data_IF_474372712768
#
_entry.id   IF_474372712768
#
_cell.length_a   1.000
_cell.length_b   1.000
_cell.length_c   1.000
_cell.angle_alpha   90.00
_cell.angle_beta   90.00
_cell.angle_gamma   90.00
#
_symmetry.space_group_name_H-M   'P 1'
#
loop_
_entity.id
_entity.type
_entity.pdbx_description
1 polymer ?
#
# COMPACT_ATOMS: atom_id res chain seq x y z
N UNK A 1 18.46 20.33 12.73
CA UNK A 1 18.39 18.97 12.22
C UNK A 1 19.79 18.49 11.60
N UNK A 2 19.76 17.46 12.55
CA UNK A 2 21.44 16.40 13.08
C UNK A 2 21.05 16.23 11.27
N UNK A 3 21.99 16.03 10.76
CA UNK A 3 22.49 15.82 9.51
C UNK A 3 22.18 13.92 8.95
N UNK A 4 21.80 13.39 9.98
CA UNK A 4 21.39 11.98 9.74
C UNK A 4 20.52 11.65 8.63
N UNK A 5 20.84 10.66 8.10
CA UNK A 5 20.24 10.15 6.93
C UNK A 5 18.68 9.66 7.43
N UNK A 6 17.33 9.24 6.80
CA UNK A 6 16.28 8.70 7.97
C UNK A 6 16.68 7.18 7.40
N UNK A 7 16.67 6.18 8.56
CA UNK A 7 16.44 4.56 8.24
C UNK A 7 15.38 4.31 7.82
N UNK A 8 14.25 5.12 7.49
CA UNK A 8 13.07 4.44 6.97
C UNK A 8 12.55 5.60 6.07
N UNK A 9 11.08 5.61 5.55
CA UNK A 9 10.79 6.27 3.96
C UNK A 9 10.18 7.05 5.01
N UNK A 10 10.49 8.30 4.01
CA UNK A 10 10.12 9.88 4.44
C UNK A 10 8.48 9.66 3.51
N UNK A 11 7.55 10.25 4.59
CA UNK A 11 6.21 10.81 3.86
C UNK A 11 5.48 11.71 3.89
N UNK A 12 4.80 12.49 2.95
CA UNK A 12 3.92 13.73 3.17
C UNK A 12 2.50 12.93 3.86
N UNK A 13 2.33 14.15 4.58
CA UNK A 13 1.41 13.71 5.86
C UNK A 13 -0.34 14.09 4.88
N UNK A 14 -0.71 15.36 3.96
CA UNK A 14 -1.36 15.74 3.37
C UNK A 14 -1.39 14.74 1.86
N UNK A 15 -0.17 13.75 1.55
CA UNK A 15 0.03 13.00 0.38
C UNK A 15 -0.18 14.18 -0.71
N UNK A 16 0.41 15.19 -0.74
CA UNK A 16 0.56 16.32 -1.71
C UNK A 16 2.25 15.96 -1.93
N UNK A 17 2.70 15.66 -2.87
CA UNK A 17 4.34 15.60 -3.31
C UNK A 17 5.00 17.31 -3.34
N UNK A 18 3.68 17.99 -3.78
CA UNK A 18 4.33 19.48 -4.18
C UNK A 18 4.90 19.86 -2.89
N UNK A 19 4.09 19.60 -2.13
CA UNK A 19 4.47 20.94 -0.08
C UNK A 19 5.67 19.82 0.35
N UNK A 20 6.50 20.53 0.38
CA UNK A 20 8.02 19.66 1.07
C UNK A 20 8.55 20.25 2.14
N UNK A 21 6.94 21.17 2.76
CA UNK A 21 7.33 21.58 4.19
C UNK A 21 7.44 20.83 5.20
N UNK A 22 8.74 21.23 6.43
CA UNK A 22 9.03 19.79 6.99
C UNK A 22 7.76 19.61 7.99
N UNK A 23 7.09 20.18 8.25
CA UNK A 23 6.00 19.86 9.30
C UNK A 23 5.08 19.10 8.60
N UNK A 24 4.73 18.99 7.12
CA UNK A 24 4.37 18.34 6.35
C UNK A 24 4.99 16.59 5.75
N UNK A 25 6.24 16.15 6.59
CA UNK A 25 7.11 15.44 6.18
C UNK A 25 6.87 14.57 7.51
N UNK A 26 6.62 13.30 7.45
CA UNK A 26 6.90 12.31 8.80
C UNK A 26 7.94 11.18 8.42
N UNK A 27 8.83 10.62 9.08
CA UNK A 27 9.28 9.49 8.91
C UNK A 27 8.34 8.35 9.21
N UNK A 28 7.92 7.33 8.21
CA UNK A 28 7.43 6.17 8.61
C UNK A 28 8.01 4.96 7.88
N UNK A 29 7.32 3.85 8.84
CA UNK A 29 8.36 2.78 8.46
C UNK A 29 7.68 2.13 6.96
N UNK A 30 8.40 1.42 6.52
CA UNK A 30 8.27 0.26 5.03
C UNK A 30 7.34 -0.13 4.94
N UNK A 31 6.82 -0.93 6.29
CA UNK A 31 5.31 -1.24 6.44
C UNK A 31 4.01 -0.39 6.16
N UNK A 32 4.40 0.69 6.68
CA UNK A 32 3.02 1.86 6.63
C UNK A 32 3.25 2.46 5.57
N UNK A 33 4.44 3.04 5.09
CA UNK A 33 4.71 3.55 3.59
C UNK A 33 3.52 2.61 2.72
N UNK A 34 3.93 1.34 2.69
CA UNK A 34 3.08 0.66 2.05
C UNK A 34 1.81 0.34 1.77
N UNK A 35 1.34 0.35 3.42
CA UNK A 35 -0.70 0.14 3.72
C UNK A 35 -0.84 1.35 3.31
N UNK A 36 -0.52 2.78 3.34
CA UNK A 36 -0.89 3.93 3.04
C UNK A 36 -0.60 4.41 1.39
N UNK A 37 -0.38 3.28 0.53
CA UNK A 37 -0.08 3.55 -1.03
C UNK A 37 -1.32 3.95 -1.40
N UNK A 38 -1.09 4.50 -2.08
CA UNK A 38 -2.14 5.26 -3.40
C UNK A 38 -2.25 3.48 -4.20
N UNK A 39 -3.60 3.23 -4.56
CA UNK A 39 -4.03 1.82 -5.12
C UNK A 39 -3.08 2.68 -6.89
N UNK A 40 -2.43 1.17 -7.26
CA UNK A 40 -1.53 1.23 -8.45
C UNK A 40 -3.05 1.39 -9.81
N UNK A 41 -2.52 1.94 -10.73
CA UNK A 41 -2.89 2.27 -11.86
C UNK A 41 -3.55 0.91 -12.30
N UNK A 42 -2.95 0.02 -12.05
CA UNK A 42 -3.32 -1.28 -12.32
C UNK A 42 -4.02 -2.24 -11.57
N UNK A 43 -4.47 -1.40 -10.73
CA UNK A 43 -5.16 -1.94 -9.56
C UNK A 43 -6.71 -2.01 -10.16
N UNK A 44 -7.65 -3.29 -11.27
CA UNK A 44 -8.56 -2.94 -11.64
C UNK A 44 -9.66 -3.59 -10.67
N UNK A 45 -8.91 -3.75 -9.51
CA UNK A 45 -10.41 -3.96 -8.59
C UNK A 45 -11.16 -3.09 -7.66
N UNK A 46 -9.94 -1.81 -7.51
CA UNK A 46 -10.43 -0.50 -6.70
C UNK A 46 -10.26 -0.88 -5.57
N UNK A 47 -9.59 -2.44 -5.23
CA UNK A 47 -9.24 -2.25 -3.03
C UNK A 47 -8.40 -2.96 -2.98
N UNK A 48 -7.01 -2.46 -2.60
CA UNK A 48 -5.70 -3.23 -2.26
C UNK A 48 -6.27 -4.60 -1.58
N UNK A 49 -5.29 -5.63 -2.73
CA UNK A 49 -5.50 -7.04 -1.98
C UNK A 49 -6.68 -7.84 -2.65
N UNK A 50 -7.43 -7.47 -3.55
CA UNK A 50 -8.43 -8.05 -4.31
C UNK A 50 -8.02 -8.11 -5.98
N UNK A 51 -8.46 -9.07 -6.16
CA UNK A 51 -7.92 -8.89 -7.87
C UNK A 51 -8.71 -10.05 -8.30
N UNK A 52 -8.79 -10.30 -9.96
CA UNK A 52 -9.61 -11.09 -10.46
C UNK A 52 -8.39 -12.33 -11.00
N UNK A 53 -9.03 -13.48 -10.01
CA UNK A 53 -8.39 -15.30 -10.42
C UNK A 53 -9.18 -15.64 -11.90
N UNK A 54 -8.33 -15.49 -12.99
CA UNK A 54 -9.10 -16.00 -14.45
C UNK A 54 -9.23 -17.54 -14.12
N UNK A 55 -8.68 -18.26 -13.68
CA UNK A 55 -8.53 -19.74 -13.60
C UNK A 55 -9.62 -19.93 -12.67
N UNK A 56 -9.62 -19.42 -12.02
CA UNK A 56 -11.29 -19.64 -10.37
C UNK A 56 -12.14 -19.29 -10.41
N UNK A 57 -12.04 -18.35 -11.89
CA UNK A 57 -13.53 -17.11 -12.62
C UNK A 57 -13.62 -16.82 -10.84
N UNK A 58 -13.10 -16.13 -10.13
CA UNK A 58 -13.10 -15.88 -8.74
C UNK A 58 -12.94 -14.49 -8.61
N UNK A 59 -13.46 -13.59 -7.61
CA UNK A 59 -12.69 -12.80 -6.95
C UNK A 59 -11.17 -13.12 -5.58
N UNK A 60 -10.15 -13.34 -5.91
CA UNK A 60 -9.04 -13.52 -4.86
C UNK A 60 -8.76 -12.12 -3.83
N UNK A 61 -8.74 -12.75 -2.57
CA UNK A 61 -8.45 -11.44 -1.44
C UNK A 61 -6.79 -12.36 -0.84
N UNK A 62 -6.45 -11.05 -0.91
CA UNK A 62 -5.04 -11.86 0.14
C UNK A 62 -4.74 -10.30 0.62
N UNK A 63 -3.62 -10.66 1.82
CA UNK A 63 -3.27 -9.91 2.41
C UNK A 63 -1.38 -10.22 2.59
N UNK A 64 -0.76 -8.83 2.63
CA UNK A 64 0.99 -9.27 2.98
C UNK A 64 1.17 -8.97 4.56
N UNK A 65 1.73 -10.59 4.72
CA UNK A 65 2.05 -10.03 6.69
C UNK A 65 3.37 -11.07 6.44
N UNK A 66 4.49 -10.40 7.03
CA UNK A 66 6.20 -10.10 7.28
C UNK A 66 6.74 -10.60 6.22
N UNK A 67 6.52 -10.30 4.86
CA UNK A 67 6.67 -10.28 3.40
C UNK A 67 6.07 -11.41 2.49
N UNK A 68 5.26 -12.03 3.50
CA UNK A 68 4.31 -13.08 2.50
C UNK A 68 2.90 -12.71 2.41
N UNK A 69 2.42 -13.43 1.19
CA UNK A 69 1.73 -13.13 0.84
C UNK A 69 0.44 -14.48 1.57
N UNK A 70 -0.78 -13.81 1.64
CA UNK A 70 -1.65 -14.99 2.38
C UNK A 70 -2.96 -14.54 1.82
N UNK A 71 -3.51 -15.70 1.21
CA UNK A 71 -4.65 -16.24 0.55
C UNK A 71 -5.62 -15.96 2.28
N UNK A 72 -6.72 -14.92 1.61
CA UNK A 72 -7.96 -15.39 2.65
C UNK A 72 -9.17 -15.49 1.95
N UNK A 73 -9.50 -15.40 0.56
CA UNK A 73 -10.58 -16.15 0.04
C UNK A 73 -10.79 -16.21 -1.04
N UNK A 74 -11.58 -16.75 -1.94
CA UNK A 74 -12.28 -16.20 -3.09
C UNK A 74 -13.85 -16.58 -3.49
N UNK A 75 -14.05 -15.08 -3.75
CA UNK A 75 -15.77 -14.42 -3.72
C UNK A 75 -16.29 -14.76 -5.23
N UNK A 76 -17.50 -15.18 -5.41
CA UNK A 76 -18.40 -15.03 -6.76
C UNK A 76 -19.08 -13.52 -6.64
N UNK A 77 -18.64 -12.65 -7.53
CA UNK A 77 -19.74 -11.91 -7.60
C UNK A 77 -21.01 -12.15 -8.08
N UNK A 78 -22.01 -12.06 -6.88
CA UNK A 78 -23.46 -12.47 -7.01
C UNK A 78 -24.07 -11.14 -8.14
#
# INVERSE_FOLDING_TARGET
>A
MNGELPSEDVRHINRDKSDNRFSNLKEVTRSESQATRKLGCRNTSGCTGVIWDKKANKWLTYIWMNGKRKKLGLFIRC
#
